data_IF_640766105722
#
_entry.id   IF_640766105722
#
_cell.length_a   1.000
_cell.length_b   1.000
_cell.length_c   1.000
_cell.angle_alpha   90.00
_cell.angle_beta   90.00
_cell.angle_gamma   90.00
#
_symmetry.space_group_name_H-M   'P 1'
#
loop_
_entity.id
_entity.type
_entity.pdbx_description
1 polymer ?
#
# COMPACT_ATOMS: atom_id res chain seq x y z
N UNK A 1 -16.15 11.06 51.66
CA UNK A 1 -14.63 11.72 50.97
C UNK A 1 -15.09 11.67 49.45
N UNK A 2 -14.99 12.93 48.89
CA UNK A 2 -14.88 12.77 47.63
C UNK A 2 -13.83 11.46 47.08
N UNK A 3 -13.51 10.86 46.25
CA UNK A 3 -12.19 9.73 45.62
C UNK A 3 -11.43 10.89 45.33
N UNK A 4 -10.27 10.90 45.68
CA UNK A 4 -9.19 11.49 46.23
C UNK A 4 -8.95 12.16 44.81
N UNK A 5 -8.40 13.22 44.38
CA UNK A 5 -8.69 13.98 43.20
C UNK A 5 -7.47 13.11 42.33
N UNK A 6 -6.88 12.67 42.41
CA UNK A 6 -5.50 12.33 41.92
C UNK A 6 -6.07 11.05 40.95
N UNK A 7 -7.14 10.01 41.48
CA UNK A 7 -7.74 8.92 40.81
C UNK A 7 -8.27 9.85 39.72
N UNK A 8 -9.22 10.40 39.46
CA UNK A 8 -9.90 11.28 38.40
C UNK A 8 -9.05 11.53 37.51
N UNK A 9 -7.74 12.18 37.85
CA UNK A 9 -6.64 12.66 37.34
C UNK A 9 -5.90 11.26 35.81
N UNK A 10 -5.88 10.21 36.93
CA UNK A 10 -4.69 9.40 36.38
C UNK A 10 -5.92 8.09 35.55
N UNK A 11 -7.18 8.88 35.77
CA UNK A 11 -8.44 8.25 34.99
C UNK A 11 -8.46 9.14 33.74
N UNK A 12 -8.67 10.20 33.82
CA UNK A 12 -8.75 10.86 32.95
C UNK A 12 -8.04 10.89 31.45
N UNK A 13 -6.47 10.81 32.13
CA UNK A 13 -5.57 10.96 31.67
C UNK A 13 -5.17 9.32 30.67
N UNK A 14 -5.62 8.39 31.07
CA UNK A 14 -5.67 7.42 30.56
C UNK A 14 -7.04 7.17 29.35
N UNK A 15 -7.76 7.70 30.10
CA UNK A 15 -8.56 7.70 29.07
C UNK A 15 -8.48 8.83 27.93
N UNK A 16 -8.09 9.84 27.82
CA UNK A 16 -7.32 10.55 26.71
C UNK A 16 -6.16 10.16 25.50
N UNK A 17 -4.98 9.39 26.71
CA UNK A 17 -4.35 8.66 25.88
C UNK A 17 -4.89 7.41 24.89
N UNK A 18 -6.44 6.86 25.35
CA UNK A 18 -6.58 5.61 24.57
C UNK A 18 -7.41 5.94 23.36
N UNK A 19 -8.17 7.30 23.75
CA UNK A 19 -9.09 7.91 22.47
C UNK A 19 -7.66 8.38 21.68
N UNK A 20 -6.66 9.07 21.46
CA UNK A 20 -5.68 9.45 20.82
C UNK A 20 -5.55 8.58 20.40
N UNK A 21 -4.60 7.23 20.76
CA UNK A 21 -4.55 6.27 20.02
C UNK A 21 -5.01 5.03 19.25
N UNK A 22 -6.74 5.44 19.64
CA UNK A 22 -7.60 5.01 18.60
C UNK A 22 -7.77 5.44 17.27
N UNK A 23 -7.58 6.77 18.08
CA UNK A 23 -7.97 7.85 16.40
C UNK A 23 -6.47 7.64 15.28
N UNK A 24 -5.11 7.64 16.40
CA UNK A 24 -4.14 7.27 15.14
C UNK A 24 -4.50 5.83 14.56
N UNK A 25 -4.95 5.27 15.13
CA UNK A 25 -4.95 3.37 14.83
C UNK A 25 -5.70 3.43 13.26
N UNK A 26 -7.01 4.31 13.63
CA UNK A 26 -8.22 4.37 12.68
C UNK A 26 -7.46 4.84 11.74
N UNK A 27 -7.65 6.37 11.68
CA UNK A 27 -6.48 7.51 10.51
C UNK A 27 -5.37 6.72 9.65
N UNK A 28 -4.34 5.49 10.03
CA UNK A 28 -3.50 4.52 9.04
C UNK A 28 -4.37 3.74 8.52
N UNK A 29 -5.32 3.05 9.09
CA UNK A 29 -6.01 2.17 8.57
C UNK A 29 -6.68 2.53 7.05
N UNK A 30 -7.85 3.79 7.46
CA UNK A 30 -8.48 4.63 6.86
C UNK A 30 -6.99 4.84 5.73
N UNK A 31 -6.10 5.64 5.80
CA UNK A 31 -5.05 5.93 4.66
C UNK A 31 -4.84 4.79 3.74
N UNK A 32 -4.11 3.26 4.48
CA UNK A 32 -4.15 2.61 3.76
C UNK A 32 -5.44 2.10 2.83
N UNK A 33 -6.23 1.91 3.43
CA UNK A 33 -7.40 1.24 2.29
C UNK A 33 -7.85 2.30 1.08
N UNK A 34 -8.03 3.09 1.59
CA UNK A 34 -7.40 4.73 0.42
C UNK A 34 -6.65 4.42 -0.54
N UNK A 35 -5.50 4.28 -0.44
CA UNK A 35 -4.07 3.93 -0.87
C UNK A 35 -4.53 2.56 -1.67
N UNK A 36 -5.11 1.28 -1.41
CA UNK A 36 -5.16 0.07 -2.17
C UNK A 36 -6.12 0.28 -2.88
N UNK A 37 -7.48 1.05 -2.70
CA UNK A 37 -8.68 1.18 -3.27
C UNK A 37 -8.25 2.14 -4.85
N UNK A 38 -6.96 3.00 -4.43
CA UNK A 38 -6.38 3.84 -5.31
C UNK A 38 -5.40 2.80 -6.53
N UNK A 39 -4.71 2.00 -5.97
CA UNK A 39 -3.98 1.14 -6.51
C UNK A 39 -4.50 0.46 -6.75
N UNK A 40 -5.53 -0.08 -6.86
CA UNK A 40 -6.45 -1.55 -7.26
C UNK A 40 -7.27 -0.75 -8.72
N UNK A 41 -7.91 0.46 -8.73
CA UNK A 41 -8.27 0.59 -9.90
C UNK A 41 -7.41 1.51 -10.78
N UNK A 42 -6.25 1.59 -10.46
CA UNK A 42 -5.15 2.10 -11.21
C UNK A 42 -4.71 0.96 -12.09
N UNK A 43 -4.68 -0.30 -11.30
CA UNK A 43 -3.98 -1.58 -11.80
C UNK A 43 -5.02 -2.16 -12.94
N UNK A 44 -6.42 -1.94 -12.62
CA UNK A 44 -7.52 -2.75 -13.50
C UNK A 44 -7.56 -1.62 -14.71
N UNK A 45 -7.32 -0.29 -14.40
CA UNK A 45 -6.97 0.46 -15.80
C UNK A 45 -5.80 0.18 -16.82
N UNK A 46 -4.82 -0.42 -16.53
CA UNK A 46 -3.45 -0.45 -16.99
C UNK A 46 -3.35 -1.81 -17.78
N UNK A 47 -4.98 -3.10 -17.65
CA UNK A 47 -5.15 -3.63 -18.76
C UNK A 47 -6.29 -3.72 -19.67
N UNK A 48 -6.54 -2.25 -19.72
CA UNK A 48 -7.87 -1.48 -20.52
C UNK A 48 -7.72 -2.17 -21.97
N UNK A 49 -8.32 -2.69 -22.84
CA UNK A 49 -8.22 -2.52 -24.46
C UNK A 49 -8.70 -0.94 -24.85
N UNK A 50 -8.67 0.01 -24.01
CA UNK A 50 -8.73 1.01 -24.51
C UNK A 50 -7.01 1.51 -24.43
N UNK A 51 -6.03 1.95 -25.22
CA UNK A 51 -4.56 2.82 -24.99
C UNK A 51 -4.77 3.72 -24.43
N UNK A 52 -5.82 4.72 -24.11
CA UNK A 52 -5.71 5.90 -23.65
C UNK A 52 -5.89 5.62 -22.18
N UNK A 53 -7.16 4.83 -22.05
CA UNK A 53 -7.17 4.27 -20.62
C UNK A 53 -6.23 3.45 -20.00
N UNK A 54 -5.31 2.32 -20.82
CA UNK A 54 -4.38 1.51 -20.21
C UNK A 54 -3.27 2.62 -19.86
N UNK A 55 -2.42 3.51 -20.57
CA UNK A 55 -1.91 4.40 -20.29
C UNK A 55 -2.00 6.05 -19.01
N UNK A 56 -3.26 5.92 -18.96
CA UNK A 56 -3.32 6.47 -18.06
C UNK A 56 -3.62 5.63 -16.51
N UNK A 57 -3.72 4.03 -16.68
CA UNK A 57 -3.40 3.36 -15.20
C UNK A 57 -2.40 3.09 -14.86
N UNK A 58 -1.15 3.37 -15.87
CA UNK A 58 0.33 3.19 -15.89
C UNK A 58 0.68 4.78 -15.13
N UNK A 59 0.44 5.91 -15.93
CA UNK A 59 0.68 6.88 -15.17
C UNK A 59 0.22 7.82 -13.78
N UNK A 60 -0.85 7.06 -13.46
CA UNK A 60 -1.53 7.17 -12.01
C UNK A 60 -0.97 6.20 -11.41
N UNK A 61 -0.94 4.66 -11.52
CA UNK A 61 0.47 3.60 -10.94
C UNK A 61 1.42 4.16 -10.59
N UNK A 62 2.10 4.84 -11.24
CA UNK A 62 4.08 5.66 -11.28
C UNK A 62 3.80 6.72 -10.24
N UNK A 63 2.76 7.46 -10.28
CA UNK A 63 2.29 9.10 -9.27
C UNK A 63 2.09 8.07 -7.89
N UNK A 64 1.50 7.28 -7.90
CA UNK A 64 0.99 6.39 -6.55
C UNK A 64 2.22 5.88 -5.64
N UNK A 65 2.91 5.38 -6.42
CA UNK A 65 4.16 4.20 -5.67
C UNK A 65 4.96 5.54 -5.79
N UNK A 66 5.29 6.32 -6.07
CA UNK A 66 5.88 8.18 -5.54
C UNK A 66 5.26 8.65 -4.39
N UNK A 67 4.19 8.11 -4.48
CA UNK A 67 3.41 9.08 -3.46
C UNK A 67 4.23 9.04 -1.61
N UNK A 68 3.49 9.94 -0.70
CA UNK A 68 4.40 9.48 0.74
C UNK A 68 2.47 8.92 1.45
N UNK A 69 1.72 8.80 0.56
CA UNK A 69 0.82 7.87 1.28
C UNK A 69 1.06 6.39 0.68
N UNK A 70 2.07 5.67 0.48
CA UNK A 70 2.32 4.62 0.38
C UNK A 70 3.16 4.41 1.80
N UNK A 71 2.85 3.52 2.50
CA UNK A 71 3.44 2.82 3.84
C UNK A 71 4.41 2.23 3.69
N UNK A 72 5.19 1.99 4.79
CA UNK A 72 6.56 1.15 4.25
C UNK A 72 6.04 -0.44 4.30
N UNK A 73 4.77 -0.80 4.77
CA UNK A 73 4.29 -1.98 3.99
C UNK A 73 3.57 -2.16 3.29
N UNK A 74 3.52 -1.29 2.38
CA UNK A 74 2.94 -1.06 0.85
C UNK A 74 4.20 -0.89 -0.09
N UNK A 75 5.56 -1.10 0.34
CA UNK A 75 6.70 -1.13 0.17
C UNK A 75 6.64 -3.03 -0.11
N UNK A 76 6.85 -3.74 0.34
CA UNK A 76 6.56 -5.13 0.69
C UNK A 76 5.87 -5.32 -0.32
N UNK A 77 4.70 -5.43 -0.61
CA UNK A 77 3.66 -5.69 -1.66
C UNK A 77 4.21 -5.19 -2.89
N UNK A 78 5.06 -4.10 -3.23
CA UNK A 78 5.67 -3.68 -4.67
C UNK A 78 6.89 -4.41 -4.50
N UNK A 79 7.61 -4.85 -3.88
CA UNK A 79 8.82 -5.81 -3.88
C UNK A 79 8.21 -7.10 -4.48
N UNK A 80 7.86 -8.00 -3.70
CA UNK A 80 6.74 -8.94 -4.24
C UNK A 80 6.36 -8.86 -5.77
N UNK A 81 5.56 -7.88 -6.10
CA UNK A 81 5.29 -7.66 -7.89
C UNK A 81 6.45 -7.93 -8.50
N UNK A 82 7.47 -7.27 -8.25
CA UNK A 82 8.86 -6.60 -8.67
C UNK A 82 9.68 -8.07 -8.71
N UNK A 83 9.78 -8.84 -8.15
CA UNK A 83 10.21 -9.67 -7.78
C UNK A 83 9.69 -11.06 -8.39
N UNK A 84 8.48 -11.09 -8.60
CA UNK A 84 7.72 -11.83 -9.50
C UNK A 84 8.03 -11.60 -11.31
N UNK A 85 7.50 -10.30 -11.68
CA UNK A 85 8.41 -9.51 -12.53
C UNK A 85 9.57 -9.90 -13.44
N UNK A 86 10.48 -9.83 -12.27
CA UNK A 86 11.90 -10.16 -13.00
C UNK A 86 11.94 -11.90 -13.13
N UNK A 87 11.25 -12.11 -12.22
CA UNK A 87 11.39 -14.03 -12.49
C UNK A 87 10.70 -14.58 -13.84
N UNK A 88 10.06 -13.24 -14.46
CA UNK A 88 9.42 -14.04 -15.53
C UNK A 88 10.36 -13.93 -17.05
N UNK A 89 11.34 -12.78 -16.33
CA UNK A 89 12.18 -12.26 -17.83
C UNK A 89 13.05 -13.08 -17.81
N UNK A 90 13.67 -13.61 -16.84
CA UNK A 90 14.21 -14.42 -16.76
C UNK A 90 14.43 -15.63 -16.93
N UNK A 91 13.00 -16.46 -17.34
CA UNK A 91 12.86 -17.51 -17.61
C UNK A 91 12.20 -17.53 -19.48
N UNK A 92 12.30 -16.37 -19.21
CA UNK A 92 12.37 -15.92 -21.17
C UNK A 92 13.66 -16.31 -21.78
N UNK A 93 14.56 -15.58 -21.17
CA UNK A 93 15.93 -15.19 -21.88
C UNK A 93 16.61 -16.92 -21.53
N UNK A 94 16.24 -17.60 -20.81
CA UNK A 94 16.71 -18.97 -20.48
C UNK A 94 15.61 -19.66 -21.85
N UNK A 95 15.02 -20.16 -21.56
CA UNK A 95 14.06 -20.48 -23.07
C UNK A 95 14.51 -19.99 -24.44
N UNK A 96 14.82 -18.77 -24.54
CA UNK A 96 15.40 -18.77 -25.95
C UNK A 96 16.39 -18.71 -25.82
N UNK A 97 17.32 -18.80 -25.06
CA UNK A 97 19.09 -19.34 -25.15
C UNK A 97 18.69 -20.79 -25.84
N UNK A 98 18.05 -21.38 -24.83
CA UNK A 98 17.75 -23.24 -24.89
C UNK A 98 17.20 -23.57 -26.38
N UNK A 99 16.70 -22.25 -27.18
CA UNK A 99 15.82 -22.93 -28.66
C UNK A 99 16.86 -22.17 -29.68
N UNK A 100 17.62 -21.52 -29.16
CA UNK A 100 19.12 -20.52 -30.64
C UNK A 100 20.33 -21.80 -29.98
N UNK A 101 20.65 -22.97 -29.24
CA UNK A 101 21.57 -23.82 -29.25
C UNK A 101 20.71 -25.22 -29.58
N UNK A 102 19.92 -25.55 -30.34
CA UNK A 102 18.81 -26.47 -30.79
C UNK A 102 18.91 -26.68 -32.41
#
# INVERSE_FOLDING_TARGET
>A
MPPQSWVTLIVGGLATVGVIATWQQKNRADRRSEWWRRTTWAFERTFSDNDSQARLGWSILHTLIRSRLATVDDNDIVQVISEHAAVDDVGEEDANASRANA
#
